data_IF_166552084963
#
_entry.id   IF_166552084963
#
_cell.length_a   1.000
_cell.length_b   1.000
_cell.length_c   1.000
_cell.angle_alpha   90.00
_cell.angle_beta   90.00
_cell.angle_gamma   90.00
#
_symmetry.space_group_name_H-M   'P 1'
#
loop_
_entity.id
_entity.type
_entity.pdbx_description
1 polymer ?
#
# COMPACT_ATOMS: atom_id res chain seq x y z
N UNK A 1 6.10 -0.75 6.35
CA UNK A 1 5.55 -0.42 5.34
C UNK A 1 4.66 -1.31 4.63
N UNK A 2 5.22 -2.48 4.72
CA UNK A 2 5.08 -3.70 4.05
C UNK A 2 3.48 -4.82 4.61
N UNK A 3 3.18 -3.86 5.78
CA UNK A 3 1.72 -4.57 6.81
C UNK A 3 0.55 -4.36 5.80
N UNK A 4 -0.24 -5.61 5.91
CA UNK A 4 -1.82 -4.92 5.73
C UNK A 4 -2.30 -4.54 6.27
N UNK A 5 -1.98 -4.41 7.86
CA UNK A 5 -2.64 -3.55 8.88
C UNK A 5 -3.46 -2.35 8.56
N UNK A 6 -3.54 -1.73 8.71
CA UNK A 6 -3.96 -0.38 8.43
C UNK A 6 -2.92 0.32 9.93
N UNK A 7 -3.19 0.19 11.23
CA UNK A 7 -2.48 0.71 12.26
C UNK A 7 -1.27 0.94 11.75
N UNK A 8 -0.26 -0.24 11.39
CA UNK A 8 1.37 -0.28 10.82
C UNK A 8 1.48 0.44 9.74
N UNK A 9 0.29 1.34 8.73
CA UNK A 9 0.77 1.73 8.08
C UNK A 9 0.82 3.05 8.23
N UNK A 10 -0.29 3.36 9.33
CA UNK A 10 0.19 4.87 10.31
C UNK A 10 1.11 5.16 10.92
N UNK A 11 1.23 4.07 11.59
CA UNK A 11 2.49 4.19 12.09
C UNK A 11 4.12 4.40 11.71
N UNK A 12 3.97 3.66 10.27
CA UNK A 12 4.81 3.48 9.50
C UNK A 12 5.19 4.94 8.87
N UNK A 13 3.99 5.50 8.28
CA UNK A 13 4.07 7.22 7.99
C UNK A 13 4.42 8.09 9.08
N UNK A 14 4.00 7.92 10.56
CA UNK A 14 4.63 8.82 11.93
C UNK A 14 6.22 8.56 11.43
N UNK A 15 6.80 7.22 11.56
CA UNK A 15 8.26 7.36 11.37
C UNK A 15 8.90 7.98 10.27
N UNK A 16 8.50 7.61 8.87
CA UNK A 16 8.92 8.58 8.36
C UNK A 16 8.73 9.76 8.05
N UNK A 17 7.51 10.41 8.87
CA UNK A 17 7.67 11.99 8.49
C UNK A 17 8.84 12.87 9.57
N UNK A 18 8.96 11.37 10.86
CA UNK A 18 9.60 12.10 11.94
C UNK A 18 11.37 12.21 11.48
N UNK A 19 11.56 11.11 10.53
CA UNK A 19 12.91 10.54 10.65
C UNK A 19 13.74 11.41 9.28
N UNK A 20 12.50 12.34 8.40
CA UNK A 20 12.90 13.48 7.34
C UNK A 20 13.46 12.91 5.98
N UNK A 21 13.27 11.81 5.73
CA UNK A 21 13.68 11.67 4.23
C UNK A 21 12.26 11.38 3.85
N UNK A 22 12.42 12.84 2.88
CA UNK A 22 10.99 13.13 1.94
C UNK A 22 10.61 11.84 0.94
N UNK A 23 11.59 11.20 0.43
CA UNK A 23 11.25 10.26 -0.57
C UNK A 23 10.89 8.61 0.31
N UNK A 24 11.47 8.16 1.51
CA UNK A 24 10.77 7.25 1.64
C UNK A 24 9.14 7.66 2.83
N UNK A 25 9.10 9.18 3.33
CA UNK A 25 7.97 9.02 3.68
C UNK A 25 6.77 9.29 2.44
N UNK A 26 6.89 9.64 1.32
CA UNK A 26 6.08 9.78 -0.11
C UNK A 26 5.47 7.98 -0.13
N UNK A 27 7.09 7.81 -0.35
CA UNK A 27 6.12 6.18 -0.35
C UNK A 27 5.87 5.31 0.71
N UNK A 28 5.75 6.10 2.01
CA UNK A 28 4.68 5.23 2.86
C UNK A 28 3.49 5.83 3.05
N UNK A 29 3.50 6.77 2.75
CA UNK A 29 2.12 7.54 2.74
C UNK A 29 1.63 7.16 1.34
N UNK A 30 1.93 6.54 0.23
CA UNK A 30 1.19 5.65 -1.06
C UNK A 30 1.17 4.69 0.14
N UNK A 31 1.71 3.38 0.53
CA UNK A 31 1.46 2.53 0.89
C UNK A 31 -0.30 2.37 1.76
N UNK A 32 0.04 3.59 2.99
CA UNK A 32 -1.18 3.83 3.41
C UNK A 32 -2.16 4.29 2.59
N UNK A 33 -2.29 4.57 1.76
CA UNK A 33 -3.33 5.07 0.71
C UNK A 33 -3.71 3.88 -0.16
N UNK A 34 -3.37 2.79 -0.16
CA UNK A 34 -3.35 1.52 -0.98
C UNK A 34 -3.96 0.77 0.46
N UNK A 35 -3.84 0.60 1.21
CA UNK A 35 -4.01 -0.26 2.49
C UNK A 35 -5.46 0.48 2.85
N UNK A 36 -5.00 1.77 2.75
CA UNK A 36 -7.10 2.54 3.39
C UNK A 36 -7.98 2.16 2.07
N UNK A 37 -7.52 2.46 0.59
CA UNK A 37 -8.31 1.83 -0.38
C UNK A 37 -8.90 0.82 -0.48
N UNK A 38 -8.75 -0.20 -0.26
CA UNK A 38 -8.30 -1.82 -0.47
C UNK A 38 -8.44 -2.77 0.52
N UNK A 39 -7.66 -2.32 1.85
CA UNK A 39 -7.50 -3.30 3.10
C UNK A 39 -6.06 -3.92 2.80
N UNK A 40 -5.59 -4.25 1.78
CA UNK A 40 -4.66 -4.71 1.36
C UNK A 40 -3.96 -4.81 0.36
N UNK A 41 -2.62 -5.22 -0.32
CA UNK A 41 -2.23 -4.93 -1.30
C UNK A 41 -2.32 -5.71 -2.80
N UNK A 42 -3.23 -5.01 -3.53
CA UNK A 42 -3.68 -6.00 -4.85
C UNK A 42 -2.83 -7.07 -5.60
N UNK A 43 -1.57 -6.40 -5.42
CA UNK A 43 -0.05 -7.08 -6.39
C UNK A 43 -0.22 -8.21 -5.72
N UNK A 44 -0.61 -8.54 -4.71
CA UNK A 44 -0.20 -9.56 -4.12
C UNK A 44 -1.64 -10.88 -3.95
N UNK A 45 -2.64 -10.42 -4.31
CA UNK A 45 -2.93 -11.40 -4.81
C UNK A 45 -3.76 -13.04 -5.25
N UNK A 46 -2.58 -12.74 -6.42
CA UNK A 46 -2.41 -13.98 -7.39
C UNK A 46 -1.42 -14.89 -6.47
N UNK A 47 -0.56 -14.21 -5.29
CA UNK A 47 0.83 -15.14 -5.21
C UNK A 47 0.16 -15.29 -3.60
N UNK A 48 -0.62 -14.75 -3.18
CA UNK A 48 -1.90 -15.13 -1.96
C UNK A 48 -3.18 -15.98 -2.19
N UNK A 49 -3.12 -16.54 -3.62
CA UNK A 49 -4.68 -16.96 -3.76
C UNK A 49 -5.56 -16.23 -3.62
N UNK A 50 -5.23 -14.97 -3.49
CA UNK A 50 -6.73 -14.51 -3.76
C UNK A 50 -7.68 -14.13 -4.48
N UNK A 51 -9.18 -13.57 -4.51
CA UNK A 51 -9.64 -13.03 -5.46
C UNK A 51 -9.40 -11.57 -5.93
N UNK A 52 -9.02 -11.26 -7.36
CA UNK A 52 -8.92 -9.36 -7.37
C UNK A 52 -10.19 -9.43 -7.73
N UNK A 53 -10.92 -7.97 -7.26
CA UNK A 53 -11.92 -7.54 -7.43
C UNK A 53 -11.87 -6.28 -8.62
N UNK A 54 -13.02 -5.76 -9.21
CA UNK A 54 -12.73 -5.02 -10.23
C UNK A 54 -12.23 -3.79 -10.47
N UNK A 55 -12.68 -2.97 -9.20
CA UNK A 55 -11.68 -1.95 -8.84
C UNK A 55 -10.42 -2.09 -8.42
N UNK A 56 -9.64 -3.21 -8.05
CA UNK A 56 -8.37 -4.15 -7.77
C UNK A 56 -8.17 -4.06 -9.06
N UNK A 57 -8.48 -4.85 -9.77
CA UNK A 57 -7.82 -5.16 -11.26
C UNK A 57 -7.47 -3.45 -11.99
N UNK A 58 -9.07 -2.66 -12.27
CA UNK A 58 -8.53 -1.67 -12.76
C UNK A 58 -7.51 -0.56 -12.35
N UNK A 59 -6.80 -0.36 -10.54
CA UNK A 59 -5.63 -0.10 -10.13
C UNK A 59 -4.43 -0.79 -10.54
N UNK A 60 -5.02 -1.94 -10.70
CA UNK A 60 -3.37 -2.80 -10.91
C UNK A 60 -3.05 -2.43 -12.80
N UNK A 61 -4.22 -2.04 -13.67
CA UNK A 61 -4.56 -2.23 -15.07
C UNK A 61 -3.77 -0.99 -15.25
N UNK A 62 -3.79 0.14 -14.43
CA UNK A 62 -3.42 1.96 -14.55
C UNK A 62 -2.01 1.96 -14.04
N UNK A 63 -0.89 0.95 -14.09
CA UNK A 63 0.28 0.82 -13.84
C UNK A 63 0.40 0.61 -12.22
N UNK A 64 -0.82 0.80 -11.16
CA UNK A 64 -0.39 0.22 -10.22
C UNK A 64 0.58 0.57 -9.23
N UNK A 65 0.54 0.28 -7.79
CA UNK A 65 2.13 -0.33 -6.93
C UNK A 65 2.65 -1.42 -7.32
N UNK A 66 3.37 -1.40 -7.87
CA UNK A 66 4.10 -2.96 -7.76
C UNK A 66 5.38 -3.00 -7.26
N UNK A 67 5.54 -2.46 -5.91
CA UNK A 67 6.53 -2.99 -5.09
C UNK A 67 6.98 -4.03 -4.46
#
# INVERSE_FOLDING_TARGET
>A
MHSEDPKDQLHCVEVFRAFGNANNLAFAELHADIIRKFGRFPHRNTVLGRRTTAEEAAFLADGGFKG
#
